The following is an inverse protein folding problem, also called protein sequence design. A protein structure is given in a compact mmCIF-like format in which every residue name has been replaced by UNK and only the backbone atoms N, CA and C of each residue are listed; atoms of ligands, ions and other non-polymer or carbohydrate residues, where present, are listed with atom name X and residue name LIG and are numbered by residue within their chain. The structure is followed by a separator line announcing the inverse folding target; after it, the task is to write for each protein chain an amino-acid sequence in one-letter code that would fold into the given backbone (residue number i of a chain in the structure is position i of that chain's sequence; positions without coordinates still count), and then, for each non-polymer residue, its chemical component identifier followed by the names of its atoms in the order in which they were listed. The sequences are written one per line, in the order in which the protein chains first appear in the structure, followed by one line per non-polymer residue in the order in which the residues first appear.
data_IF_246446968434
#
_entry.id   IF_246446968434
#
_cell.length_a   1.000
_cell.length_b   1.000
_cell.length_c   1.000
_cell.angle_alpha   90.00
_cell.angle_beta   90.00
_cell.angle_gamma   90.00
#
_symmetry.space_group_name_H-M   'P 1'
#
loop_
_entity.id
_entity.type
_entity.pdbx_description
1 polymer ?
#
# COMPACT_ATOMS: atom_id res chain seq x y z
N UNK A 1 -10.02 22.97 -1.94
CA UNK A 1 -9.76 21.98 -2.23
C UNK A 1 -8.02 21.48 -2.20
N UNK A 2 -7.62 21.14 -1.90
CA UNK A 2 -6.32 20.78 -1.16
C UNK A 2 -5.60 20.25 -2.77
N UNK A 3 -4.48 20.71 -3.39
CA UNK A 3 -4.31 20.85 -4.74
C UNK A 3 -3.81 19.48 -5.00
N UNK A 4 -4.86 18.16 -5.57
CA UNK A 4 -4.62 16.71 -6.62
C UNK A 4 -3.15 16.63 -6.57
N UNK A 5 -2.72 17.27 -7.32
CA UNK A 5 -1.43 17.00 -7.85
C UNK A 5 -0.81 16.79 -6.84
N UNK A 6 -0.47 17.85 -5.13
CA UNK A 6 0.32 17.09 -4.35
C UNK A 6 0.24 15.68 -3.67
N UNK A 7 -1.40 15.00 -4.21
CA UNK A 7 -1.54 14.01 -3.85
C UNK A 7 -1.07 12.80 -4.19
N UNK A 8 -1.17 13.34 -5.92
CA UNK A 8 -0.21 12.47 -7.03
C UNK A 8 0.55 12.25 -7.05
N UNK A 9 1.65 13.03 -5.83
CA UNK A 9 3.21 13.19 -6.34
C UNK A 9 3.47 11.63 -5.77
N UNK A 10 4.34 10.82 -6.70
CA UNK A 10 4.57 9.84 -6.60
C UNK A 10 5.41 9.09 -4.92
N UNK A 11 5.86 10.38 -4.43
CA UNK A 11 6.15 9.49 -3.17
C UNK A 11 5.25 9.28 -1.96
N UNK A 12 3.98 10.61 -2.01
CA UNK A 12 3.17 10.63 -1.26
C UNK A 12 1.81 9.23 -1.62
N UNK A 13 1.77 9.17 -3.24
CA UNK A 13 0.83 8.02 -3.35
C UNK A 13 1.70 6.81 -3.26
N UNK A 14 3.04 6.41 -3.25
CA UNK A 14 3.83 5.06 -2.83
C UNK A 14 3.01 5.23 -0.98
N UNK A 15 2.97 6.07 -0.60
CA UNK A 15 2.94 5.82 1.24
C UNK A 15 1.56 5.76 1.09
N UNK A 16 0.46 6.17 0.46
CA UNK A 16 -0.95 6.16 0.35
C UNK A 16 -1.07 4.31 0.31
N UNK A 17 -0.40 3.89 -0.89
CA UNK A 17 -0.39 2.70 -1.09
C UNK A 17 0.10 1.67 -0.40
N UNK A 18 1.68 1.95 0.46
CA UNK A 18 1.83 0.85 1.16
C UNK A 18 1.11 1.00 2.35
N UNK A 19 0.06 1.77 3.15
CA UNK A 19 -0.78 1.70 4.13
C UNK A 19 -1.72 1.10 3.71
N UNK A 20 -2.58 1.13 2.00
CA UNK A 20 -3.52 0.04 2.34
C UNK A 20 -3.03 -1.21 2.47
N UNK A 21 -1.41 -1.39 1.47
CA UNK A 21 -1.42 -2.98 1.82
C UNK A 21 -0.84 -3.39 3.21
N UNK A 22 -0.10 -2.43 4.05
CA UNK A 22 -0.53 -3.11 5.20
C UNK A 22 -1.90 -3.29 6.07
N UNK A 23 -2.91 -2.09 5.72
CA UNK A 23 -4.33 -2.58 6.34
C UNK A 23 -4.76 -4.02 5.83
N UNK A 24 -4.36 -4.19 3.96
CA UNK A 24 -4.73 -5.77 3.94
C UNK A 24 -4.30 -6.98 4.47
N UNK A 25 -2.99 -7.06 5.11
CA UNK A 25 -2.09 -7.57 5.46
C UNK A 25 -2.63 -8.06 7.46
N UNK A 26 -3.12 -6.61 7.73
CA UNK A 26 -3.59 -6.75 9.21
C UNK A 26 -4.89 -7.57 9.21
N UNK A 27 -5.89 -7.11 8.33
CA UNK A 27 -7.48 -7.68 8.09
C UNK A 27 -6.63 -9.96 7.44
N UNK A 28 -5.89 -9.85 6.08
CA UNK A 28 -5.14 -11.04 6.60
C UNK A 28 -5.02 -12.06 7.76
N UNK A 29 -4.73 -11.59 8.80
CA UNK A 29 -4.51 -12.15 9.43
C UNK A 29 -5.35 -13.07 10.34
N UNK A 30 -6.99 -12.30 9.69
CA UNK A 30 -7.64 -12.95 10.53
C UNK A 30 -8.67 -13.97 9.49
N UNK A 31 -8.27 -15.35 9.86
CA UNK A 31 -8.79 -16.40 8.93
C UNK A 31 -10.15 -16.22 8.02
N UNK A 32 -10.91 -15.90 8.94
CA UNK A 32 -12.86 -15.91 8.66
C UNK A 32 -12.56 -14.76 7.71
N UNK A 33 -11.29 -13.88 7.35
CA UNK A 33 -11.58 -12.94 6.07
C UNK A 33 -10.48 -13.45 5.43
N UNK A 34 -9.48 -13.79 4.75
CA UNK A 34 -8.55 -13.89 4.40
C UNK A 34 -8.22 -14.93 3.37
N UNK A 35 -8.81 -15.01 2.28
CA UNK A 35 -8.22 -16.10 1.48
C UNK A 35 -7.66 -15.61 0.75
N UNK A 36 -7.38 -14.61 0.28
CA UNK A 36 -5.68 -13.67 -0.60
C UNK A 36 -5.54 -12.52 -0.19
N UNK A 37 -6.17 -11.77 0.87
CA UNK A 37 -5.92 -10.42 1.51
C UNK A 37 -4.58 -10.40 2.08
N UNK A 38 -3.69 -11.23 2.79
CA UNK A 38 -2.33 -11.52 3.21
C UNK A 38 -1.58 -11.17 2.38
N UNK A 39 -1.91 -12.00 1.17
CA UNK A 39 -0.74 -12.24 0.06
C UNK A 39 -0.76 -11.02 -1.03
N UNK A 40 -2.20 -10.36 -1.11
CA UNK A 40 -2.03 -8.95 -1.65
C UNK A 40 -1.50 -7.66 -0.79
N UNK A 41 -1.79 -8.19 0.47
CA UNK A 41 -1.09 -7.01 1.50
C UNK A 41 0.64 -6.93 1.77
N UNK A 42 0.81 -8.33 0.85
CA UNK A 42 2.49 -8.32 1.08
C UNK A 42 3.29 -7.88 -0.15
N UNK A 43 2.31 -7.94 -1.76
CA UNK A 43 2.85 -8.03 -2.74
C UNK A 43 2.68 -6.32 -3.13
N UNK A 44 1.56 -5.48 -2.40
CA UNK A 44 1.23 -4.15 -2.02
C UNK A 44 2.47 -3.71 -1.45
N UNK A 45 2.70 -3.90 -0.14
CA UNK A 45 3.70 -3.46 0.64
C UNK A 45 5.29 -3.45 0.29
N UNK A 46 5.77 -4.74 -0.78
CA UNK A 46 6.91 -4.79 -1.52
C UNK A 46 6.80 -4.04 -2.60
N UNK A 47 5.69 -3.80 -3.28
CA UNK A 47 5.88 -3.00 -4.59
C UNK A 47 6.11 -1.08 -4.18
N UNK A 48 5.36 -1.32 -3.23
CA UNK A 48 4.80 0.04 -2.18
C UNK A 48 6.70 0.86 -2.00
N UNK A 49 7.15 -0.38 -0.99
CA UNK A 49 8.76 -0.18 -1.16
C UNK A 49 9.58 0.04 -2.19
N UNK A 50 9.68 -0.70 -2.65
CA UNK A 50 10.71 -0.60 -4.10
C UNK A 50 10.30 0.49 -4.77
N UNK A 51 9.09 1.08 -5.50
CA UNK A 51 8.53 2.32 -6.13
C UNK A 51 9.37 3.13 -4.94
N UNK A 52 9.85 3.14 -3.83
CA UNK A 52 10.33 4.59 -2.84
C UNK A 52 11.42 4.77 -3.14
N UNK A 53 11.79 3.27 -3.52
CA UNK A 53 13.75 3.36 -3.54
C UNK A 53 14.17 3.86 -4.96
N UNK A 54 13.02 3.75 -5.66
CA UNK A 54 13.55 4.07 -7.54
C UNK A 54 12.44 5.71 -7.76
N UNK A 55 11.66 6.24 -7.29
CA UNK A 55 10.78 7.06 -7.53
C UNK A 55 11.60 8.41 -6.31
N UNK A 56 12.77 8.11 -5.18
CA UNK A 56 13.56 9.20 -4.69
C UNK A 56 14.04 10.75 -5.57
#
# INVERSE_FOLDING_TARGET
MPDMKRCMEPHALLHTGVGIGLGLVLVGLVPSVATNALMWGIVVVVAGFVGEFLVK
#
